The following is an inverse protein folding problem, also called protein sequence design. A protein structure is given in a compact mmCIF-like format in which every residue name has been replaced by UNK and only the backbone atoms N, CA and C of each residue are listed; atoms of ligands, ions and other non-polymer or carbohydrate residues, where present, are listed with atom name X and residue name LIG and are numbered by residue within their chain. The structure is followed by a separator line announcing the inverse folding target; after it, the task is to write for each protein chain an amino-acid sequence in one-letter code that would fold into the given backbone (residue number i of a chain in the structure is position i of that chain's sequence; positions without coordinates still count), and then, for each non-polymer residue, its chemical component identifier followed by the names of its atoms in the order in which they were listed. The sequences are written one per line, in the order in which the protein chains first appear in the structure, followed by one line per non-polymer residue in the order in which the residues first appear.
data_IF_186390407737
#
_entry.id   IF_186390407737
#
_cell.length_a   1.000
_cell.length_b   1.000
_cell.length_c   1.000
_cell.angle_alpha   90.00
_cell.angle_beta   90.00
_cell.angle_gamma   90.00
#
_symmetry.space_group_name_H-M   'P 1'
#
loop_
_entity.id
_entity.type
_entity.pdbx_description
1 polymer ?
#
# COMPACT_ATOMS: atom_id res chain seq x y z
N UNK A 1 -49.29 24.61 12.99
CA UNK A 1 -48.36 24.36 11.91
C UNK A 1 -47.16 24.34 11.86
N UNK A 2 -46.54 25.85 11.87
CA UNK A 2 -45.04 26.37 11.63
C UNK A 2 -43.97 25.61 12.71
N UNK A 3 -44.58 25.25 13.98
CA UNK A 3 -43.36 25.11 14.83
C UNK A 3 -42.54 23.85 14.29
N UNK A 4 -43.38 22.96 13.72
CA UNK A 4 -42.64 21.47 12.99
C UNK A 4 -41.69 21.58 11.99
N UNK A 5 -41.77 22.70 11.50
CA UNK A 5 -41.22 22.79 10.27
C UNK A 5 -39.83 23.17 11.01
N UNK A 6 -39.65 24.28 11.60
CA UNK A 6 -38.31 24.74 12.09
C UNK A 6 -38.09 23.76 12.57
N UNK A 7 -38.21 22.54 13.40
CA UNK A 7 -37.95 21.70 14.22
C UNK A 7 -37.07 20.33 13.04
N UNK A 8 -37.75 20.25 11.91
CA UNK A 8 -37.39 19.92 10.90
C UNK A 8 -36.07 19.89 10.02
N UNK A 9 -36.41 21.50 10.15
CA UNK A 9 -35.26 22.29 9.10
C UNK A 9 -33.92 22.14 9.80
N UNK A 10 -34.03 22.30 11.23
CA UNK A 10 -32.83 21.43 12.50
C UNK A 10 -32.14 20.40 12.45
N UNK A 11 -33.02 19.61 12.50
CA UNK A 11 -32.39 17.97 12.30
C UNK A 11 -32.12 17.96 10.83
N UNK A 12 -32.33 17.95 9.83
CA UNK A 12 -31.66 18.12 8.66
C UNK A 12 -30.35 19.08 8.62
N UNK A 13 -30.19 20.03 8.81
CA UNK A 13 -29.17 20.72 9.21
C UNK A 13 -28.17 19.86 10.02
N UNK A 14 -28.01 19.56 11.11
CA UNK A 14 -27.50 18.50 11.75
C UNK A 14 -26.85 17.94 11.06
N UNK A 15 -28.18 17.02 10.49
CA UNK A 15 -27.28 15.81 9.83
C UNK A 15 -26.53 16.11 8.42
N UNK A 16 -26.87 16.92 8.11
CA UNK A 16 -25.92 17.63 6.87
C UNK A 16 -24.42 17.74 7.31
N UNK A 17 -24.52 18.55 8.81
CA UNK A 17 -22.93 19.23 9.22
C UNK A 17 -21.98 17.73 10.00
N UNK A 18 -22.95 16.48 10.41
CA UNK A 18 -22.52 15.28 11.01
C UNK A 18 -21.51 14.94 9.05
N UNK A 19 -21.87 14.73 7.93
CA UNK A 19 -21.79 14.17 6.85
C UNK A 19 -20.04 15.02 6.28
N UNK A 20 -20.67 16.25 6.52
CA UNK A 20 -19.04 17.15 6.65
C UNK A 20 -17.83 16.57 7.40
N UNK A 21 -17.49 16.33 8.57
CA UNK A 21 -16.54 15.71 8.98
C UNK A 21 -15.83 14.43 8.58
N UNK A 22 -16.56 13.88 7.72
CA UNK A 22 -16.42 12.85 6.91
C UNK A 22 -14.75 13.14 6.53
N UNK A 23 -13.54 12.00 6.96
CA UNK A 23 -12.31 11.88 6.91
C UNK A 23 -11.00 13.05 6.66
N UNK A 24 -10.70 13.69 7.61
CA UNK A 24 -9.28 13.61 7.14
C UNK A 24 -8.29 12.86 7.60
N UNK A 25 -8.38 11.72 6.36
CA UNK A 25 -7.39 10.68 6.52
C UNK A 25 -6.44 11.23 7.00
N UNK A 26 -5.67 11.02 7.83
CA UNK A 26 -4.27 11.45 8.27
C UNK A 26 -3.35 10.40 7.31
N UNK A 27 -2.54 11.44 5.96
CA UNK A 27 -1.88 10.49 5.10
C UNK A 27 -0.74 9.58 5.90
N UNK A 28 -0.43 8.50 6.04
CA UNK A 28 0.19 7.66 6.45
C UNK A 28 1.54 7.09 5.50
N UNK A 29 2.94 7.53 6.15
CA UNK A 29 3.54 7.08 5.56
C UNK A 29 4.41 6.23 6.20
N UNK A 30 5.19 5.08 5.40
CA UNK A 30 5.98 3.75 6.10
C UNK A 30 7.24 4.09 5.42
N UNK A 31 8.11 4.11 6.17
CA UNK A 31 9.63 3.18 5.90
C UNK A 31 9.71 2.26 5.73
N UNK A 32 10.39 1.10 4.59
CA UNK A 32 10.65 0.06 4.42
C UNK A 32 11.95 -0.12 4.36
N UNK A 33 12.80 -0.88 5.69
CA UNK A 33 14.60 -0.90 5.50
C UNK A 33 14.84 -1.89 5.08
N UNK A 34 16.51 -2.34 4.40
CA UNK A 34 17.02 -3.46 4.29
C UNK A 34 18.27 -3.25 4.26
N UNK A 35 19.43 -3.73 4.83
CA UNK A 35 20.30 -2.73 4.98
C UNK A 35 20.52 -1.01 4.31
N UNK A 36 21.29 -0.70 3.46
CA UNK A 36 21.16 0.60 2.79
C UNK A 36 19.99 0.91 2.01
N UNK A 37 19.05 0.38 1.69
CA UNK A 37 17.71 0.21 0.64
C UNK A 37 16.62 0.89 1.41
N UNK A 38 15.80 1.93 1.06
CA UNK A 38 14.81 2.10 1.73
C UNK A 38 13.57 2.26 0.63
N UNK A 39 12.51 1.74 0.53
CA UNK A 39 11.02 2.28 0.03
C UNK A 39 10.46 3.14 1.08
N UNK A 40 10.02 4.10 0.56
CA UNK A 40 9.19 5.29 1.34
C UNK A 40 7.53 4.81 0.82
N UNK A 41 6.63 4.44 1.43
CA UNK A 41 5.35 4.63 1.11
C UNK A 41 4.34 5.84 1.99
N UNK A 42 3.55 6.42 1.07
CA UNK A 42 2.60 7.32 1.53
C UNK A 42 1.51 6.48 1.04
N UNK A 43 0.64 6.97 2.12
CA UNK A 43 -1.05 6.11 1.65
C UNK A 43 -1.74 7.46 1.88
N UNK A 44 -2.56 7.77 0.86
CA UNK A 44 -3.37 9.29 0.92
C UNK A 44 -4.48 8.70 0.12
N UNK A 45 -5.97 8.96 0.72
CA UNK A 45 -7.48 8.60 0.24
C UNK A 45 -6.98 6.65 0.02
N UNK A 46 -7.50 6.45 -1.28
CA UNK A 46 -7.42 5.46 -1.86
C UNK A 46 -6.28 5.11 -2.61
N UNK A 47 -4.99 5.84 -2.43
CA UNK A 47 -4.08 5.55 -3.42
C UNK A 47 -2.05 5.15 -1.94
N UNK A 48 -1.45 4.55 -2.63
CA UNK A 48 -0.22 3.98 -1.70
C UNK A 48 0.32 4.29 -3.23
N UNK A 49 1.43 5.37 -2.51
CA UNK A 49 2.85 5.75 -3.26
C UNK A 49 3.79 5.26 -3.27
N UNK A 50 4.72 5.21 -4.25
CA UNK A 50 6.12 4.39 -3.78
C UNK A 50 7.37 5.17 -4.12
N UNK A 51 8.43 5.50 -3.50
CA UNK A 51 9.57 6.01 -3.37
C UNK A 51 10.56 5.16 -3.24
N UNK A 52 11.83 4.77 -4.02
CA UNK A 52 13.27 4.41 -3.57
C UNK A 52 13.54 5.82 -3.12
N UNK A 53 13.88 5.44 -1.85
CA UNK A 53 15.17 6.36 -0.93
C UNK A 53 13.87 6.85 0.11
N UNK A 54 14.21 7.78 1.05
CA UNK A 54 13.50 8.70 2.24
C UNK A 54 12.85 9.49 1.67
N UNK A 55 11.70 9.73 1.31
CA UNK A 55 10.70 11.18 1.24
C UNK A 55 10.71 11.96 2.22
N UNK A 56 11.36 13.50 2.07
CA UNK A 56 11.17 14.48 3.29
C UNK A 56 9.51 14.90 3.18
N UNK A 57 8.90 15.48 4.29
CA UNK A 57 7.72 16.63 4.31
C UNK A 57 8.28 17.38 3.70
N UNK A 58 7.12 17.85 2.51
CA UNK A 58 7.12 19.37 2.16
C UNK A 58 8.08 19.03 0.44
N UNK A 59 8.54 17.65 0.07
CA UNK A 59 9.20 17.16 -1.01
C UNK A 59 8.16 17.04 -2.09
N UNK A 60 8.56 17.78 -2.94
CA UNK A 60 7.47 17.35 -4.37
C UNK A 60 8.47 16.80 -5.42
N UNK A 61 7.52 15.97 -5.11
CA UNK A 61 8.73 14.43 -5.62
C UNK A 61 8.14 13.85 -6.23
N UNK A 62 7.95 13.40 -7.33
CA UNK A 62 6.71 12.25 -8.70
C UNK A 62 7.14 10.74 -7.68
N UNK A 63 6.27 9.88 -7.39
CA UNK A 63 6.54 8.60 -7.13
C UNK A 63 6.96 7.45 -8.14
N UNK A 64 7.58 6.64 -7.72
CA UNK A 64 8.57 5.72 -8.74
C UNK A 64 6.88 5.07 -8.90
N UNK A 65 6.53 4.39 -7.78
CA UNK A 65 4.81 3.09 -8.25
C UNK A 65 3.66 4.25 -7.80
N UNK A 66 2.57 3.94 -8.24
CA UNK A 66 1.38 4.08 -7.87
C UNK A 66 0.37 3.28 -8.13
N UNK A 67 -0.56 2.93 -6.31
CA UNK A 67 -1.35 1.72 -6.09
C UNK A 67 -2.31 2.64 -6.36
N UNK A 68 -3.79 2.23 -7.00
CA UNK A 68 -4.88 2.32 -6.42
C UNK A 68 -5.69 1.36 -6.02
N UNK A 69 -6.10 1.51 -5.02
CA UNK A 69 -7.19 0.28 -3.82
C UNK A 69 -8.47 0.68 -4.05
N UNK A 70 -8.82 1.74 -4.38
CA UNK A 70 -10.08 2.65 -4.17
C UNK A 70 -11.32 1.42 -5.63
N UNK A 71 -12.48 1.55 -4.69
CA UNK A 71 -13.57 1.12 -5.91
C UNK A 71 -13.91 -0.48 -5.35
N UNK A 72 -14.65 -1.35 -6.53
CA UNK A 72 -15.46 -2.61 -5.93
C UNK A 72 -14.60 -3.78 -5.21
N UNK A 73 -13.59 -3.36 -6.15
CA UNK A 73 -12.41 -4.91 -5.44
C UNK A 73 -11.43 -4.61 -4.57
N UNK A 74 -12.17 -3.76 -3.80
CA UNK A 74 -11.15 -2.95 -3.09
C UNK A 74 -9.96 -3.62 -1.92
N UNK A 75 -8.88 -2.86 -2.10
CA UNK A 75 -7.57 -3.14 -1.43
C UNK A 75 -6.67 -4.12 -2.29
N UNK A 76 -5.09 -3.74 -2.17
CA UNK A 76 -4.30 -4.30 -2.33
C UNK A 76 -2.90 -5.54 -1.58
N UNK A 77 -2.65 -6.18 -2.62
CA UNK A 77 -1.31 -6.97 -1.55
C UNK A 77 -0.45 -7.19 -2.56
N UNK A 78 0.80 -7.12 -2.28
CA UNK A 78 2.29 -7.64 -2.33
C UNK A 78 3.38 -7.95 -1.90
N UNK A 79 4.27 -8.06 -2.02
CA UNK A 79 5.93 -8.36 -1.72
C UNK A 79 6.96 -7.08 -2.22
N UNK A 80 7.39 -6.74 -1.15
CA UNK A 80 8.35 -6.04 -1.21
C UNK A 80 9.78 -7.00 -1.14
N UNK A 81 10.51 -7.23 -2.51
CA UNK A 81 11.94 -8.26 -2.72
C UNK A 81 12.66 -7.25 -2.47
N UNK A 82 13.58 -7.59 -1.61
CA UNK A 82 15.02 -6.25 -1.58
C UNK A 82 16.37 -7.09 -2.43
N UNK A 83 16.66 -7.25 -3.51
CA UNK A 83 17.62 -7.74 -4.00
C UNK A 83 18.79 -7.05 -3.57
N UNK A 84 19.79 -7.06 -4.56
CA UNK A 84 21.75 -6.65 -4.08
C UNK A 84 21.48 -5.22 -4.31
N UNK A 85 20.11 -5.01 -5.16
CA UNK A 85 21.12 -3.39 -5.97
C UNK A 85 19.44 -2.94 -6.38
N UNK A 86 18.86 -3.77 -6.15
CA UNK A 86 17.05 -2.89 -6.25
C UNK A 86 16.23 -3.65 -5.59
N UNK A 87 14.56 -2.88 -5.79
CA UNK A 87 13.23 -3.83 -4.84
C UNK A 87 12.57 -3.97 -6.01
N UNK A 88 12.35 -5.35 -6.30
CA UNK A 88 11.49 -5.79 -7.37
C UNK A 88 9.93 -5.32 -5.82
N UNK A 89 8.86 -4.84 -6.41
CA UNK A 89 8.05 -5.56 -6.03
C UNK A 89 6.63 -6.23 -6.78
N UNK A 90 6.47 -7.37 -6.09
CA UNK A 90 5.64 -8.55 -6.59
C UNK A 90 4.44 -7.95 -6.17
N UNK A 91 3.54 -7.92 -7.46
CA UNK A 91 1.86 -7.77 -7.26
C UNK A 91 1.50 -9.31 -6.80
N UNK A 92 0.11 -9.24 -5.52
CA UNK A 92 -0.53 -10.30 -5.43
C UNK A 92 -1.69 -9.62 -6.33
N UNK A 93 -2.81 -8.88 -5.94
CA UNK A 93 -3.41 -8.40 -6.32
C UNK A 93 -3.60 -6.54 -6.24
N UNK A 94 -4.46 -6.16 -6.77
CA UNK A 94 -4.74 -4.69 -7.28
C UNK A 94 -4.80 -3.53 -8.17
N UNK A 95 -4.52 -2.88 -8.12
CA UNK A 95 -4.03 -1.76 -9.73
C UNK A 95 -2.63 -0.88 -9.73
N UNK A 96 -1.72 -1.58 -10.21
CA UNK A 96 -0.20 -1.10 -10.10
C UNK A 96 0.07 0.05 -11.51
N UNK A 97 0.87 1.00 -10.98
CA UNK A 97 0.78 1.91 -11.93
C UNK A 97 2.45 2.43 -12.20
N UNK A 98 3.48 2.23 -12.82
CA UNK A 98 4.35 2.97 -13.19
C UNK A 98 4.36 4.66 -13.39
N UNK A 99 4.58 5.02 -12.34
CA UNK A 99 4.72 6.59 -12.92
C UNK A 99 5.80 7.41 -13.31
N UNK A 100 6.87 6.75 -12.74
CA UNK A 100 8.34 7.50 -13.32
C UNK A 100 9.62 5.86 -13.32
N UNK A 101 9.52 5.37 -14.06
CA UNK A 101 10.68 4.58 -14.47
C UNK A 101 11.65 4.68 -13.04
N UNK A 102 12.27 4.05 -12.64
CA UNK A 102 13.14 3.86 -11.74
C UNK A 102 14.02 2.45 -11.61
N UNK A 103 15.31 2.55 -12.33
CA UNK A 103 15.85 0.84 -11.93
C UNK A 103 16.19 0.14 -10.67
N UNK A 104 15.96 1.11 -9.77
CA UNK A 104 15.83 0.53 -8.32
C UNK A 104 14.80 0.03 -7.58
N UNK A 105 13.54 -0.03 -8.38
CA UNK A 105 12.36 -0.21 -7.88
C UNK A 105 11.77 -0.59 -9.05
N UNK A 106 11.07 -1.85 -9.34
CA UNK A 106 10.31 -2.16 -10.37
C UNK A 106 8.95 -3.19 -10.00
N UNK A 107 8.63 -3.20 -10.84
CA UNK A 107 7.06 -4.12 -10.78
C UNK A 107 7.54 -5.33 -11.70
N UNK A 108 7.75 -6.52 -10.34
CA UNK A 108 7.72 -8.24 -11.03
C UNK A 108 6.76 -8.46 -11.75
N UNK A 109 7.07 -9.04 -12.82
CA UNK A 109 6.26 -10.09 -13.77
C UNK A 109 6.34 -11.72 -13.36
N UNK A 110 7.29 -12.16 -12.50
CA UNK A 110 8.27 -12.95 -12.29
C UNK A 110 6.50 -14.58 -12.49
N UNK A 111 5.66 -14.02 -11.90
CA UNK A 111 4.41 -14.95 -12.49
C UNK A 111 3.21 -14.30 -13.74
N UNK A 112 3.47 -13.83 -14.22
CA UNK A 112 2.66 -13.28 -15.27
C UNK A 112 2.31 -14.32 -16.42
N UNK A 113 1.34 -15.40 -16.65
CA UNK A 113 1.08 -16.31 -17.82
C UNK A 113 1.25 -15.14 -19.14
N UNK A 114 1.33 -15.56 -20.52
CA UNK A 114 1.73 -15.33 -21.76
C UNK A 114 -0.03 -14.43 -21.81
N UNK A 115 -1.15 -14.12 -20.82
CA UNK A 115 -1.78 -14.22 -21.24
C UNK A 115 -2.65 -12.84 -20.31
N UNK A 116 -2.15 -12.39 -19.73
CA UNK A 116 -1.88 -11.39 -18.42
C UNK A 116 -2.63 -11.98 -17.32
N UNK A 117 -3.53 -13.16 -17.28
CA UNK A 117 -3.74 -13.83 -15.99
C UNK A 117 -2.25 -13.97 -15.05
N UNK A 118 -2.62 -13.37 -13.84
CA UNK A 118 -2.23 -14.10 -13.01
C UNK A 118 -1.75 -15.54 -12.32
N UNK A 119 -0.61 -16.22 -12.59
CA UNK A 119 -0.26 -17.62 -11.89
C UNK A 119 -0.28 -17.96 -10.51
N UNK A 120 -1.43 -18.22 -10.49
CA UNK A 120 -1.44 -18.79 -9.05
C UNK A 120 -0.69 -19.66 -8.52
N UNK A 121 -0.41 -20.55 -9.00
CA UNK A 121 0.44 -21.71 -8.94
C UNK A 121 2.07 -21.80 -8.56
N UNK A 122 2.38 -20.67 -10.05
CA UNK A 122 4.01 -20.42 -9.84
C UNK A 122 4.14 -19.31 -8.19
N UNK A 123 2.89 -18.79 -7.81
CA UNK A 123 3.26 -17.44 -6.52
C UNK A 123 3.21 -17.93 -5.38
N UNK A 124 2.23 -19.50 -5.35
CA UNK A 124 2.24 -20.40 -4.37
C UNK A 124 3.69 -21.10 -3.63
N UNK A 125 4.20 -21.77 -5.20
CA UNK A 125 5.38 -22.17 -5.21
C UNK A 125 6.65 -21.61 -4.30
N UNK A 126 6.69 -20.16 -4.85
CA UNK A 126 7.97 -19.11 -4.61
C UNK A 126 7.79 -18.73 -3.14
N UNK A 127 6.13 -18.31 -2.98
CA UNK A 127 6.26 -18.53 -1.40
C UNK A 127 6.17 -19.33 -0.53
N UNK A 128 6.45 -20.77 -1.10
CA UNK A 128 6.62 -22.11 -0.29
C UNK A 128 8.50 -22.20 0.03
N UNK A 129 8.81 -21.64 -1.52
CA UNK A 129 10.24 -21.68 -1.50
C UNK A 129 11.42 -20.81 -0.55
N UNK A 130 10.01 -19.78 0.00
CA UNK A 130 10.96 -19.03 1.35
C UNK A 130 10.65 -19.60 2.32
N UNK A 131 10.63 -20.92 2.28
CA UNK A 131 9.97 -21.82 3.52
C UNK A 131 10.01 -21.20 4.64
N UNK A 132 9.23 -20.24 4.44
CA UNK A 132 8.32 -19.09 5.94
C UNK A 132 9.49 -18.47 5.92
N UNK A 133 10.67 -17.72 5.36
CA UNK A 133 12.07 -17.10 6.01
C UNK A 133 11.83 -15.90 4.94
N UNK A 134 11.10 -14.40 5.38
CA UNK A 134 11.00 -13.30 4.76
C UNK A 134 12.50 -13.06 4.99
N UNK A 135 13.57 -13.43 4.71
CA UNK A 135 14.57 -12.49 4.97
C UNK A 135 14.46 -10.99 4.57
N UNK A 136 14.75 -11.13 3.26
CA UNK A 136 14.57 -9.88 2.37
C UNK A 136 13.53 -9.00 1.71
N UNK A 137 12.43 -10.02 2.42
CA UNK A 137 10.88 -9.97 1.44
C UNK A 137 9.46 -9.25 2.85
N UNK A 138 9.14 -8.29 2.45
CA UNK A 138 7.98 -7.54 3.29
C UNK A 138 6.84 -7.48 2.48
N UNK A 139 5.80 -8.38 3.20
CA UNK A 139 4.44 -8.67 2.68
C UNK A 139 3.79 -7.18 2.47
N UNK A 140 3.18 -6.36 1.79
CA UNK A 140 2.44 -4.89 2.13
C UNK A 140 1.03 -5.09 1.80
N UNK A 141 0.68 -3.97 1.93
CA UNK A 141 -1.35 -4.16 1.78
C UNK A 141 -1.61 -3.09 2.02
N UNK A 142 -2.87 -2.53 1.13
CA UNK A 142 -3.49 -1.54 1.51
C UNK A 142 -3.85 -1.35 2.86
N UNK A 143 -4.34 -0.50 4.22
CA UNK A 143 -4.64 0.11 5.41
C UNK A 143 -5.81 -0.97 5.53
N UNK A 144 -5.97 -1.17 6.50
CA UNK A 144 -5.20 -0.91 7.62
C UNK A 144 -4.07 -2.49 7.62
N UNK A 145 -2.66 -2.02 8.41
CA UNK A 145 -1.94 -2.54 8.28
C UNK A 145 -1.38 -3.90 9.52
N UNK A 146 -2.51 -4.10 10.56
CA UNK A 146 -2.57 -5.13 11.56
C UNK A 146 -1.70 -6.65 10.94
N UNK A 147 -2.78 -7.42 9.75
CA UNK A 147 -2.10 -8.56 8.93
C UNK A 147 -0.99 -8.04 7.98
N UNK A 148 -0.54 -6.77 7.93
CA UNK A 148 0.92 -6.60 7.42
C UNK A 148 2.18 -7.07 8.35
N UNK A 149 1.46 -6.39 9.46
CA UNK A 149 2.80 -6.40 10.31
C UNK A 149 2.19 -8.18 11.37
N UNK A 150 1.50 -8.88 11.11
CA UNK A 150 0.96 -10.36 11.27
C UNK A 150 2.16 -11.03 10.65
N UNK A 151 1.86 -11.00 9.25
CA UNK A 151 2.29 -12.23 8.06
C UNK A 151 4.02 -11.80 8.10
N UNK A 152 4.14 -10.49 8.19
CA UNK A 152 5.74 -9.94 8.17
C UNK A 152 6.23 -10.84 9.11
N UNK A 153 5.95 -11.18 10.58
CA UNK A 153 6.34 -11.44 11.95
C UNK A 153 6.33 -13.01 11.87
N UNK A 154 5.42 -13.11 11.25
CA UNK A 154 4.96 -14.83 11.10
C UNK A 154 5.77 -15.49 10.41
N UNK A 155 6.18 -14.64 9.48
CA UNK A 155 7.26 -15.42 8.22
C UNK A 155 8.75 -14.59 8.68
N UNK A 156 9.03 -14.20 9.64
CA UNK A 156 10.41 -13.61 10.20
C UNK A 156 10.81 -12.67 9.23
N UNK A 157 10.67 -11.85 8.29
CA UNK A 157 11.12 -10.70 7.78
C UNK A 157 11.74 -10.25 8.72
N UNK A 158 13.27 -10.13 8.10
CA UNK A 158 14.39 -9.26 8.54
C UNK A 158 13.96 -7.55 7.99
N UNK A 159 13.32 -7.15 7.06
CA UNK A 159 12.79 -5.67 6.44
C UNK A 159 12.14 -5.12 7.51
N UNK A 160 12.83 -4.04 8.22
CA UNK A 160 12.38 -3.64 9.37
C UNK A 160 11.19 -2.14 8.91
N UNK A 161 9.98 -2.13 9.24
CA UNK A 161 9.13 -1.10 8.55
C UNK A 161 8.80 -0.13 9.96
N UNK A 162 9.33 1.51 9.48
CA UNK A 162 9.10 2.35 9.96
C UNK A 162 8.24 3.39 9.84
N UNK A 163 6.62 2.93 10.85
CA UNK A 163 5.32 3.66 10.54
C UNK A 163 5.41 5.41 11.08
N UNK A 164 5.12 6.42 10.16
CA UNK A 164 5.89 7.65 10.82
C UNK A 164 4.27 8.56 10.68
N UNK A 165 4.12 8.95 11.31
CA UNK A 165 2.46 10.14 11.76
C UNK A 165 3.19 11.48 11.08
#
# INVERSE_FOLDING_TARGET
MRSNLITSLKVIIAFSLILLLGCNQIDKKVEYRYGDMVITRIDKSSNSYFWFGVVKEGEDKDPDIKINWGGFDGGFRAYLIFESDHVELFREYGFFKVVKANRHITISHKFKHETDDFDNVSAIHWMDSLSGSFKNVRMIQSPPYESELKVNKDNHSEVNAVFLQ
#
